data_IF_236447516524
#
_entry.id   IF_236447516524
#
_cell.length_a   1.000
_cell.length_b   1.000
_cell.length_c   1.000
_cell.angle_alpha   90.00
_cell.angle_beta   90.00
_cell.angle_gamma   90.00
#
_symmetry.space_group_name_H-M   'P 1'
#
loop_
_entity.id
_entity.type
_entity.pdbx_description
1 polymer ?
#
# COMPACT_ATOMS: atom_id res chain seq x y z
N UNK A 1 8.39 -8.68 -21.28
CA UNK A 1 8.34 -7.45 -19.49
C UNK A 1 7.92 -6.56 -18.69
N UNK A 2 6.75 -6.48 -18.46
CA UNK A 2 5.86 -5.15 -18.23
C UNK A 2 5.85 -5.45 -16.39
N UNK A 3 5.54 -4.22 -15.62
CA UNK A 3 5.44 -4.03 -14.29
C UNK A 3 4.19 -3.10 -13.90
N UNK A 4 3.50 -3.96 -12.95
CA UNK A 4 2.81 -3.28 -12.20
C UNK A 4 2.92 -3.01 -10.65
N UNK A 5 2.70 -1.65 -9.95
CA UNK A 5 2.51 -1.59 -9.13
C UNK A 5 1.16 -1.22 -8.24
N UNK A 6 0.92 -1.88 -7.30
CA UNK A 6 -0.11 -1.27 -6.42
C UNK A 6 0.83 -0.88 -4.98
N UNK A 7 0.27 0.46 -4.37
CA UNK A 7 0.73 0.92 -3.24
C UNK A 7 -0.73 1.30 -2.65
N UNK A 8 -0.51 1.66 -1.39
CA UNK A 8 -1.70 1.89 -0.33
C UNK A 8 -0.71 2.68 1.18
N UNK A 9 -1.00 4.18 1.09
CA UNK A 9 -0.69 4.62 2.41
C UNK A 9 -1.71 3.95 3.49
N UNK A 10 -1.43 3.63 4.81
CA UNK A 10 -2.02 3.18 5.89
C UNK A 10 -1.51 3.63 7.42
N UNK A 11 -2.15 4.06 8.52
CA UNK A 11 -1.91 3.90 9.77
C UNK A 11 -0.94 3.22 10.19
N UNK A 12 -0.41 3.03 10.78
CA UNK A 12 0.72 2.05 11.65
C UNK A 12 0.37 0.92 11.94
N UNK A 13 -1.05 0.81 12.38
CA UNK A 13 -1.53 -0.73 12.51
C UNK A 13 -2.49 -1.03 11.30
N UNK A 14 -2.24 -0.34 10.38
CA UNK A 14 -2.67 -0.89 9.07
C UNK A 14 -4.21 -0.75 9.19
N UNK A 15 -5.08 -0.23 9.88
CA UNK A 15 -6.29 -0.01 10.20
C UNK A 15 -7.34 0.60 9.42
N UNK A 16 -6.67 1.82 9.02
CA UNK A 16 -7.10 2.49 7.59
C UNK A 16 -6.47 3.21 7.17
N UNK A 17 -6.59 3.24 5.78
CA UNK A 17 -6.02 3.38 4.47
C UNK A 17 -6.62 5.05 4.03
N UNK A 18 -5.56 6.03 3.37
CA UNK A 18 -5.81 6.89 2.81
C UNK A 18 -6.03 6.97 1.12
N UNK A 19 -7.61 6.83 0.72
CA UNK A 19 -7.81 6.96 -0.90
C UNK A 19 -8.20 8.22 -1.19
N UNK A 20 -7.19 9.14 -1.91
CA UNK A 20 -7.50 10.63 -2.22
C UNK A 20 -7.27 11.04 -1.12
N UNK A 21 -8.37 12.23 -1.34
CA UNK A 21 -8.28 12.87 0.37
C UNK A 21 -9.69 12.14 1.54
N UNK A 22 -10.00 10.53 1.08
CA UNK A 22 -11.03 10.02 2.28
C UNK A 22 -10.04 9.14 2.86
N UNK A 23 -10.26 8.69 4.30
CA UNK A 23 -9.81 7.62 5.08
C UNK A 23 -11.08 6.86 5.30
N UNK A 24 -10.41 5.23 4.57
CA UNK A 24 -11.17 3.88 4.94
C UNK A 24 -11.09 3.25 6.19
N UNK A 25 -12.35 2.52 7.05
CA UNK A 25 -11.55 1.69 7.81
C UNK A 25 -11.50 0.05 6.96
N UNK A 26 -10.80 -0.11 5.84
CA UNK A 26 -10.41 -1.45 5.30
C UNK A 26 -8.84 -1.54 5.56
N UNK A 27 -8.33 -2.46 5.42
CA UNK A 27 -7.32 -2.65 6.30
C UNK A 27 -6.23 -2.51 4.79
N UNK A 28 -4.88 -2.56 4.84
CA UNK A 28 -3.89 -2.36 3.88
C UNK A 28 -4.06 -3.23 2.68
N UNK A 29 -4.33 -4.41 3.75
CA UNK A 29 -4.21 -5.74 2.88
C UNK A 29 -5.17 -6.02 1.83
N UNK A 30 -6.12 -5.99 2.45
CA UNK A 30 -7.69 -6.26 1.94
C UNK A 30 -8.03 -5.32 0.59
N UNK A 31 -7.07 -4.25 0.71
CA UNK A 31 -7.28 -3.03 -0.51
C UNK A 31 -6.39 -3.53 -1.41
N UNK A 32 -5.15 -4.17 -1.00
CA UNK A 32 -3.85 -4.37 -2.31
C UNK A 32 -4.59 -5.86 -3.14
N UNK A 33 -5.24 -6.48 -2.00
CA UNK A 33 -5.80 -7.59 -2.45
C UNK A 33 -7.27 -7.60 -3.64
N UNK A 34 -8.13 -6.40 -3.48
CA UNK A 34 -9.27 -6.23 -4.39
C UNK A 34 -8.26 -5.65 -5.92
N UNK A 35 -7.06 -4.87 -5.55
CA UNK A 35 -6.63 -4.28 -6.52
C UNK A 35 -6.22 -5.05 -7.40
N UNK A 36 -5.52 -6.47 -6.30
CA UNK A 36 -4.58 -7.33 -7.68
C UNK A 36 -5.84 -8.54 -8.50
N UNK A 37 -6.57 -8.67 -7.51
CA UNK A 37 -8.04 -9.54 -7.87
C UNK A 37 -8.47 -8.49 -9.45
N UNK A 38 -8.67 -7.13 -9.25
CA UNK A 38 -9.30 -6.43 -10.02
C UNK A 38 -7.98 -6.80 -11.54
N UNK A 39 -6.77 -6.35 -11.29
CA UNK A 39 -5.73 -6.42 -12.52
C UNK A 39 -5.84 -7.67 -13.21
N UNK A 40 -5.87 -9.17 -12.37
CA UNK A 40 -5.72 -10.25 -13.10
C UNK A 40 -7.14 -11.00 -13.78
N UNK A 41 -8.30 -10.09 -13.17
CA UNK A 41 -9.76 -10.03 -14.18
C UNK A 41 -9.29 -9.39 -15.23
N UNK A 42 -9.25 -8.23 -14.58
CA UNK A 42 -8.97 -7.41 -16.65
C UNK A 42 -8.04 -7.97 -17.44
N UNK A 43 -6.74 -8.73 -17.17
CA UNK A 43 -5.99 -9.20 -17.64
C UNK A 43 -5.82 -11.10 -17.63
N UNK A 44 -6.58 -11.43 -18.16
CA UNK A 44 -6.94 -13.25 -17.94
C UNK A 44 -5.36 -13.77 -19.01
N UNK A 45 -4.72 -13.21 -19.10
CA UNK A 45 -3.82 -14.19 -20.41
C UNK A 45 -2.81 -13.97 -19.68
N UNK A 46 -2.28 -12.87 -18.40
CA UNK A 46 -1.64 -12.14 -17.56
C UNK A 46 -0.32 -13.34 -17.22
N UNK A 47 1.15 -13.84 -17.67
CA UNK A 47 1.76 -14.85 -16.60
C UNK A 47 2.86 -14.02 -16.19
N UNK A 48 2.42 -13.96 -14.60
CA UNK A 48 3.07 -13.60 -13.35
C UNK A 48 4.56 -14.24 -13.49
N UNK A 49 5.44 -12.95 -13.57
CA UNK A 49 7.15 -13.81 -13.51
C UNK A 49 7.65 -13.73 -11.98
N UNK A 50 7.10 -12.77 -11.67
CA UNK A 50 7.83 -11.96 -9.72
C UNK A 50 6.51 -11.40 -9.70
N UNK A 51 6.32 -11.55 -8.07
CA UNK A 51 5.97 -10.87 -6.89
C UNK A 51 6.44 -10.10 -6.05
N UNK A 52 7.00 -9.00 -5.62
CA UNK A 52 7.51 -8.31 -4.30
C UNK A 52 6.74 -7.62 -3.89
N UNK A 53 6.86 -7.66 -2.62
CA UNK A 53 6.05 -7.06 -1.09
C UNK A 53 6.70 -5.83 -0.86
N UNK A 54 6.60 -4.86 -0.78
CA UNK A 54 7.41 -3.48 -0.06
C UNK A 54 6.33 -2.72 1.18
N UNK A 55 7.01 -2.69 2.20
CA UNK A 55 6.73 -2.03 3.29
C UNK A 55 7.43 -0.87 3.76
N UNK A 56 6.86 0.31 3.81
CA UNK A 56 7.78 1.87 3.86
C UNK A 56 7.15 2.54 5.31
N UNK A 57 8.02 2.48 6.36
CA UNK A 57 7.69 3.36 7.21
C UNK A 57 7.57 4.91 7.22
N UNK A 58 6.36 5.28 7.18
CA UNK A 58 6.40 6.81 6.94
C UNK A 58 6.58 7.94 7.83
N UNK A 59 7.71 8.63 8.13
CA UNK A 59 7.33 9.63 9.43
C UNK A 59 6.51 10.87 8.98
N UNK A 60 5.51 11.40 9.73
CA UNK A 60 4.87 12.11 9.02
C UNK A 60 5.85 13.81 8.95
N UNK A 61 5.88 14.59 7.43
CA UNK A 61 6.47 16.23 7.75
C UNK A 61 6.07 16.73 8.81
N UNK A 62 4.68 16.86 9.32
CA UNK A 62 3.87 17.12 10.34
C UNK A 62 4.63 16.51 12.10
N UNK A 63 5.22 15.86 12.22
CA UNK A 63 5.64 15.10 13.09
C UNK A 63 6.41 16.38 13.83
N UNK A 64 6.20 17.37 14.31
CA UNK A 64 6.87 18.18 15.83
C UNK A 64 8.03 16.96 16.64
N UNK A 65 8.85 16.92 16.49
CA UNK A 65 10.02 16.21 17.85
C UNK A 65 9.60 17.13 18.89
N UNK A 66 8.60 16.79 19.96
CA UNK A 66 9.12 17.12 21.40
C UNK A 66 9.04 16.58 21.93
N UNK A 67 10.47 16.70 22.65
CA UNK A 67 10.94 15.69 23.83
C UNK A 67 10.38 15.41 24.71
N UNK A 68 8.76 16.04 24.67
CA UNK A 68 7.98 16.24 26.13
C UNK A 68 6.27 15.59 25.62
N UNK A 69 6.63 14.85 23.96
CA UNK A 69 5.15 14.77 23.36
C UNK A 69 5.75 13.21 22.33
N UNK A 70 5.69 12.08 23.25
CA UNK A 70 6.20 10.85 22.33
C UNK A 70 4.65 10.32 21.21
N UNK A 71 3.74 10.74 20.80
CA UNK A 71 2.79 10.66 19.94
C UNK A 71 2.98 10.63 18.83
N UNK A 72 3.83 9.99 18.14
CA UNK A 72 3.97 10.36 16.46
C UNK A 72 2.91 9.50 15.97
N UNK A 73 2.10 9.89 15.12
CA UNK A 73 1.04 9.13 14.21
C UNK A 73 2.11 8.72 12.85
N UNK A 74 2.53 7.58 13.51
CA UNK A 74 3.49 6.44 12.14
C UNK A 74 2.39 6.35 11.05
N UNK A 75 2.81 6.45 10.02
CA UNK A 75 2.33 6.15 8.58
C UNK A 75 3.00 4.76 8.15
N UNK A 76 2.48 4.18 7.34
CA UNK A 76 2.70 3.17 6.37
C UNK A 76 2.69 2.82 5.06
N UNK A 77 3.68 2.76 4.27
CA UNK A 77 3.20 2.61 2.74
C UNK A 77 3.29 1.09 2.34
N UNK A 78 2.15 0.74 2.04
CA UNK A 78 2.50 -1.14 1.51
C UNK A 78 2.40 -0.80 -0.18
N UNK A 79 3.38 -2.06 -0.82
CA UNK A 79 3.24 -2.09 -2.12
C UNK A 79 2.84 -3.26 -2.47
N UNK A 80 3.16 -3.82 -3.38
CA UNK A 80 3.22 -5.02 -4.36
C UNK A 80 3.39 -4.95 -5.81
N UNK A 81 4.38 -5.09 -6.34
CA UNK A 81 5.24 -4.79 -8.08
C UNK A 81 5.03 -6.56 -8.22
N UNK A 82 4.45 -6.59 -9.06
CA UNK A 82 4.16 -7.20 -10.40
C UNK A 82 5.05 -7.32 -11.84
N UNK A 83 6.19 -8.57 -11.97
CA UNK A 83 6.35 -8.40 -13.09
C UNK A 83 5.56 -9.41 -14.03
N UNK A 84 5.19 -9.12 -15.08
CA UNK A 84 4.73 -9.78 -16.03
C UNK A 84 4.71 -10.03 -17.78
N UNK A 85 4.16 -10.96 -17.95
CA UNK A 85 3.88 -11.01 -19.55
C UNK A 85 3.05 -11.15 -20.10
N UNK A 86 2.46 -10.43 -21.43
CA UNK A 86 1.61 -10.73 -21.66
C UNK A 86 1.15 -11.51 -22.84
#
# INVERSE_FOLDING_TARGET
>A
MKVKIFSVQADENFRAIRVGNETRKLSANEYLEDKIQKFLDENPKVQIKHVQFGTVAIIPKTASWSTTNADIDWETEKSVLILYDE
#
